data_IF_158757294980
#
_entry.id   IF_158757294980
#
_cell.length_a   1.000
_cell.length_b   1.000
_cell.length_c   1.000
_cell.angle_alpha   90.00
_cell.angle_beta   90.00
_cell.angle_gamma   90.00
#
_symmetry.space_group_name_H-M   'P 1'
#
loop_
_entity.id
_entity.type
_entity.pdbx_description
1 polymer ?
#
# COMPACT_ATOMS: atom_id res chain seq x y z
N UNK A 1 16.82 12.54 -15.56
CA UNK A 1 16.27 11.21 -14.81
C UNK A 1 15.18 10.50 -14.94
N UNK A 2 14.21 11.04 -15.11
CA UNK A 2 12.98 10.14 -15.89
C UNK A 2 13.60 9.52 -17.26
N UNK A 3 14.05 10.19 -18.23
CA UNK A 3 14.69 9.33 -18.99
C UNK A 3 15.27 8.35 -19.08
N UNK A 4 16.28 8.52 -18.14
CA UNK A 4 17.40 7.33 -17.99
C UNK A 4 16.98 6.23 -17.31
N UNK A 5 15.83 6.15 -16.54
CA UNK A 5 15.43 5.26 -16.11
C UNK A 5 14.40 4.65 -17.03
N UNK A 6 13.85 4.72 -18.11
CA UNK A 6 12.91 4.46 -18.91
C UNK A 6 13.68 4.04 -19.99
N UNK A 7 14.84 4.36 -20.19
CA UNK A 7 15.77 3.76 -21.18
C UNK A 7 16.60 2.45 -21.10
N UNK A 8 16.78 2.47 -19.46
CA UNK A 8 17.51 1.25 -18.58
C UNK A 8 16.09 0.44 -19.00
N UNK A 9 15.26 0.31 -18.91
CA UNK A 9 14.09 -0.46 -18.62
C UNK A 9 13.53 -1.20 -19.55
N UNK A 10 13.67 -0.14 -20.77
CA UNK A 10 13.64 -0.55 -22.17
C UNK A 10 14.59 -1.50 -22.47
N UNK A 11 15.93 -1.20 -22.58
CA UNK A 11 16.87 -1.63 -22.62
C UNK A 11 17.13 -3.17 -22.50
N UNK A 12 16.79 -3.16 -21.04
CA UNK A 12 17.16 -4.26 -20.53
C UNK A 12 16.20 -5.17 -19.98
N UNK A 13 15.51 -4.50 -19.49
CA UNK A 13 14.00 -5.30 -18.93
C UNK A 13 13.10 -5.72 -19.35
N UNK A 14 12.41 -4.59 -20.31
CA UNK A 14 11.30 -4.94 -21.21
C UNK A 14 11.47 -6.04 -22.15
N UNK A 15 12.57 -6.66 -22.81
CA UNK A 15 12.51 -7.35 -23.47
C UNK A 15 12.43 -8.97 -22.91
N UNK A 16 12.28 -9.10 -21.73
CA UNK A 16 12.33 -10.59 -20.49
C UNK A 16 10.80 -10.11 -20.10
N UNK A 17 10.72 -9.27 -19.31
CA UNK A 17 9.82 -8.85 -18.52
C UNK A 17 8.64 -7.90 -19.35
N UNK A 18 7.17 -8.66 -18.69
CA UNK A 18 5.45 -8.06 -19.21
C UNK A 18 4.67 -7.83 -17.42
N UNK A 19 5.22 -6.81 -17.31
CA UNK A 19 3.94 -6.80 -15.91
C UNK A 19 4.47 -5.09 -15.31
N UNK A 20 3.91 -5.31 -14.26
CA UNK A 20 4.08 -3.76 -13.11
C UNK A 20 5.49 -4.10 -12.77
N UNK A 21 6.26 -2.67 -12.47
CA UNK A 21 7.43 -2.59 -12.01
C UNK A 21 7.30 -1.56 -10.73
N UNK A 22 7.96 -1.63 -9.84
CA UNK A 22 8.47 -0.64 -8.55
C UNK A 22 9.93 -0.13 -8.83
N UNK A 23 10.15 1.03 -8.80
CA UNK A 23 11.29 1.88 -8.83
C UNK A 23 11.52 2.50 -7.22
N UNK A 24 12.63 1.61 -6.65
CA UNK A 24 12.56 2.29 -5.40
C UNK A 24 13.31 3.68 -5.32
N UNK A 25 13.26 4.68 -4.87
CA UNK A 25 14.23 5.70 -4.47
C UNK A 25 14.24 6.65 -3.17
N UNK A 26 15.16 7.32 -2.93
CA UNK A 26 15.72 7.80 -2.03
C UNK A 26 15.99 9.32 -2.39
N UNK A 27 15.56 10.31 -1.13
CA UNK A 27 16.18 11.49 -1.26
C UNK A 27 16.95 11.93 -0.06
N UNK A 28 18.37 12.49 -0.10
CA UNK A 28 19.00 12.37 0.15
C UNK A 28 19.71 14.20 0.45
N UNK A 29 20.45 14.38 1.27
CA UNK A 29 20.61 15.80 1.52
C UNK A 29 22.24 15.68 1.46
N UNK A 30 22.90 16.95 0.11
CA UNK A 30 24.12 16.97 0.49
C UNK A 30 24.49 18.72 -0.30
N UNK A 31 25.13 19.21 0.82
CA UNK A 31 25.21 20.47 0.96
C UNK A 31 24.48 21.83 0.97
N UNK A 32 23.28 20.82 2.14
CA UNK A 32 22.07 21.77 2.62
C UNK A 32 20.83 21.94 1.58
N UNK A 33 21.71 20.91 0.48
CA UNK A 33 20.38 20.51 -0.71
C UNK A 33 19.76 19.24 -0.57
N UNK A 34 18.52 19.25 -1.34
CA UNK A 34 17.64 17.96 -1.46
C UNK A 34 18.02 17.23 -2.56
N UNK A 35 18.25 15.81 -3.12
CA UNK A 35 18.00 15.66 -4.32
C UNK A 35 17.20 14.31 -4.25
N UNK A 36 17.32 13.71 -5.07
CA UNK A 36 16.57 12.53 -5.51
C UNK A 36 17.74 11.50 -6.01
N UNK A 37 17.73 10.50 -5.59
CA UNK A 37 18.81 9.46 -6.13
C UNK A 37 17.83 8.48 -6.91
N UNK A 38 18.28 8.29 -8.54
CA UNK A 38 16.77 7.90 -9.29
C UNK A 38 15.97 6.23 -9.23
N UNK A 39 17.05 5.44 -8.39
CA UNK A 39 17.01 4.25 -9.09
C UNK A 39 17.76 3.32 -8.17
N UNK A 40 17.66 2.56 -6.80
CA UNK A 40 18.14 2.23 -5.64
C UNK A 40 18.26 0.79 -5.97
N UNK A 41 16.50 0.52 -6.33
CA UNK A 41 16.21 -0.99 -6.32
C UNK A 41 14.94 -1.16 -7.32
N UNK A 42 15.25 -2.09 -8.19
CA UNK A 42 14.22 -2.50 -8.97
C UNK A 42 13.09 -3.77 -8.94
N UNK A 43 11.93 -3.57 -8.49
CA UNK A 43 10.85 -4.97 -7.83
C UNK A 43 10.00 -4.96 -9.31
N UNK A 44 10.60 -6.04 -9.86
CA UNK A 44 9.44 -6.72 -11.14
C UNK A 44 8.25 -7.26 -10.49
N UNK A 45 7.65 -6.65 -9.74
CA UNK A 45 6.11 -7.76 -9.22
C UNK A 45 5.26 -6.54 -9.04
N UNK A 46 3.66 -6.81 -9.03
CA UNK A 46 2.83 -5.68 -8.22
C UNK A 46 3.64 -5.43 -7.14
N UNK A 47 3.14 -4.08 -6.56
CA UNK A 47 4.05 -3.71 -5.40
C UNK A 47 2.61 -3.31 -4.47
N UNK A 48 2.70 -2.81 -3.25
CA UNK A 48 1.42 -2.65 -2.34
C UNK A 48 0.55 -1.39 -2.82
N UNK A 49 1.84 -0.33 -3.39
CA UNK A 49 1.27 0.91 -3.66
C UNK A 49 0.26 0.83 -4.97
N UNK A 50 0.71 -0.22 -6.27
CA UNK A 50 -0.20 -0.46 -6.99
C UNK A 50 -1.60 -0.87 -6.37
N UNK A 51 -1.59 -2.35 -5.27
CA UNK A 51 -2.49 -2.42 -4.92
C UNK A 51 -3.05 -1.64 -4.23
N UNK A 52 -2.92 -0.54 -3.03
CA UNK A 52 -3.38 0.11 -2.69
C UNK A 52 -4.25 1.24 -3.58
N UNK A 53 -3.92 1.85 -4.67
CA UNK A 53 -3.82 3.12 -5.28
C UNK A 53 -5.14 1.83 -6.59
N UNK A 54 -5.01 0.74 -6.51
CA UNK A 54 -6.16 0.18 -7.38
C UNK A 54 -7.45 0.04 -6.24
N UNK A 55 -7.31 -0.10 -4.87
CA UNK A 55 -8.22 -0.14 -4.34
C UNK A 55 -8.98 1.26 -3.91
N UNK A 56 -8.11 2.31 -3.90
CA UNK A 56 -8.43 3.67 -4.03
C UNK A 56 -9.72 3.69 -5.27
N UNK A 57 -8.88 3.57 -6.10
CA UNK A 57 -9.87 3.86 -7.43
C UNK A 57 -11.13 3.12 -7.45
N UNK A 58 -11.13 1.49 -7.03
CA UNK A 58 -12.15 0.95 -7.48
C UNK A 58 -12.92 1.42 -6.15
N UNK A 59 -12.87 1.17 -5.11
CA UNK A 59 -13.95 1.06 -3.86
C UNK A 59 -13.76 2.32 -2.83
N UNK A 60 -13.27 3.16 -2.86
CA UNK A 60 -13.05 4.35 -1.99
C UNK A 60 -13.47 4.73 -3.00
N UNK A 61 -14.90 5.78 -2.01
CA UNK A 61 -15.31 6.72 -2.49
C UNK A 61 -14.77 8.06 -2.56
N UNK A 62 -15.45 8.99 -3.56
CA UNK A 62 -14.32 10.17 -3.95
C UNK A 62 -14.17 11.59 -2.88
N UNK A 63 -12.87 11.78 -2.75
CA UNK A 63 -12.70 12.80 -2.13
C UNK A 63 -12.13 12.60 -0.55
N UNK A 64 -12.61 11.08 -0.28
CA UNK A 64 -12.02 10.28 0.73
C UNK A 64 -10.29 10.32 0.66
N UNK A 65 -9.57 10.04 2.63
CA UNK A 65 -8.73 9.79 2.50
C UNK A 65 -8.24 8.60 3.86
N UNK A 66 -7.65 7.99 3.34
CA UNK A 66 -7.14 7.07 4.74
C UNK A 66 -5.81 6.34 4.48
N UNK A 67 -5.91 5.34 5.28
CA UNK A 67 -4.63 4.56 5.36
C UNK A 67 -4.42 3.52 4.59
N UNK A 68 -3.73 2.54 4.01
CA UNK A 68 -3.88 1.24 3.62
C UNK A 68 -2.37 0.62 4.30
N UNK A 69 -2.71 -0.49 5.29
CA UNK A 69 -1.99 -1.03 6.11
C UNK A 69 -1.44 -2.53 5.96
N UNK A 70 -0.30 -2.85 6.58
CA UNK A 70 0.13 -4.17 6.80
C UNK A 70 0.30 -4.19 7.79
N UNK A 71 -0.63 -4.82 8.90
CA UNK A 71 0.26 -4.72 10.30
C UNK A 71 0.49 -6.27 10.65
N UNK A 72 1.90 -6.01 12.03
CA UNK A 72 2.14 -7.00 12.84
C UNK A 72 1.99 -7.16 14.11
N UNK A 73 1.76 -7.90 14.73
CA UNK A 73 1.85 -8.05 16.03
C UNK A 73 2.02 -9.60 16.55
N UNK A 74 3.04 -9.20 17.57
CA UNK A 74 3.88 -10.54 18.07
C UNK A 74 2.85 -11.44 19.18
N UNK A 75 1.53 -11.38 19.17
CA UNK A 75 0.87 -11.90 19.37
C UNK A 75 -0.47 -11.62 19.13
N UNK A 76 -1.26 -12.94 18.46
CA UNK A 76 -2.19 -12.94 18.02
C UNK A 76 -3.52 -12.61 18.72
N UNK A 77 -3.54 -12.89 20.09
CA UNK A 77 -4.99 -12.29 21.30
C UNK A 77 -4.66 -10.67 20.89
N UNK A 78 -3.55 -9.97 20.74
CA UNK A 78 -3.40 -8.86 20.64
C UNK A 78 -3.76 -7.86 19.28
N UNK A 79 -3.82 -8.60 18.04
CA UNK A 79 -4.48 -8.49 16.86
C UNK A 79 -5.62 -8.64 16.89
N UNK A 80 -6.33 -9.59 17.36
CA UNK A 80 -7.69 -9.70 17.57
C UNK A 80 -8.38 -8.82 18.46
N UNK A 81 -7.80 -8.12 19.50
CA UNK A 81 -8.24 -7.24 20.38
C UNK A 81 -8.75 -6.00 19.70
N UNK A 82 -7.69 -5.89 18.79
CA UNK A 82 -7.68 -4.10 18.24
C UNK A 82 -8.94 -4.70 16.91
N UNK A 83 -8.66 -5.50 16.34
CA UNK A 83 -9.89 -5.79 15.57
C UNK A 83 -10.83 -5.56 15.73
N UNK A 84 -11.61 -6.60 16.70
CA UNK A 84 -12.90 -5.90 17.40
C UNK A 84 -12.67 -4.73 17.46
N UNK A 85 -11.98 -4.20 18.92
CA UNK A 85 -11.97 -2.26 18.74
C UNK A 85 -12.40 -1.43 17.56
N UNK A 86 -11.70 -1.78 16.52
CA UNK A 86 -12.01 -0.79 15.53
C UNK A 86 -12.90 -1.11 15.16
N UNK A 87 -13.82 -2.42 14.58
CA UNK A 87 -14.80 -2.64 14.05
C UNK A 87 -16.26 -1.59 15.00
N UNK A 88 -15.89 -1.89 16.37
CA UNK A 88 -16.71 -1.27 17.32
C UNK A 88 -16.80 -0.20 17.27
N UNK A 89 -15.79 0.80 17.44
CA UNK A 89 -15.42 2.23 17.11
C UNK A 89 -15.55 2.78 16.04
N UNK A 90 -15.05 2.28 14.45
CA UNK A 90 -15.11 2.77 13.36
C UNK A 90 -15.26 1.63 12.77
N UNK A 91 -16.70 1.07 12.12
CA UNK A 91 -17.55 0.17 11.14
C UNK A 91 -17.03 0.88 10.39
N UNK A 92 -17.04 0.00 9.13
CA UNK A 92 -17.00 0.34 7.58
C UNK A 92 -17.94 0.66 7.34
N UNK A 93 -18.28 1.85 6.53
CA UNK A 93 -19.41 2.48 6.21
C UNK A 93 -19.26 2.53 4.17
N UNK A 94 -20.24 1.41 4.00
CA UNK A 94 -20.13 0.65 2.62
C UNK A 94 -21.48 1.36 2.11
N UNK A 95 -21.47 2.36 0.58
CA UNK A 95 -22.40 2.64 0.10
C UNK A 95 -21.86 2.49 -1.35
N UNK A 96 -23.51 1.80 -2.14
CA UNK A 96 -22.89 1.54 -3.34
C UNK A 96 -21.47 1.21 -3.96
N UNK A 97 -21.30 0.07 -2.96
CA UNK A 97 -19.81 -0.65 -3.01
C UNK A 97 -18.91 0.53 -2.83
N UNK A 98 -18.91 1.53 -2.41
CA UNK A 98 -17.94 2.12 -2.23
C UNK A 98 -17.84 2.54 -0.65
N UNK A 99 -15.99 2.51 0.34
CA UNK A 99 -16.54 2.71 1.26
C UNK A 99 -15.60 3.84 1.50
N UNK A 100 -16.99 4.81 2.57
CA UNK A 100 -16.87 6.25 2.50
C UNK A 100 -15.92 6.47 4.53
N UNK A 101 -15.95 4.94 5.26
CA UNK A 101 -15.45 6.17 6.21
C UNK A 101 -15.34 4.46 6.79
N UNK A 102 -14.26 5.06 7.97
CA UNK A 102 -14.21 3.43 8.80
C UNK A 102 -13.15 2.59 8.48
N UNK A 103 -13.30 1.40 9.45
CA UNK A 103 -12.23 0.30 9.09
C UNK A 103 -12.65 -0.94 8.49
N UNK A 104 -11.96 -1.44 7.69
CA UNK A 104 -11.76 -2.73 7.05
C UNK A 104 -10.78 -3.28 7.12
N UNK A 105 -10.93 -4.76 7.44
CA UNK A 105 -9.81 -5.67 7.71
C UNK A 105 -10.00 -6.23 6.27
N UNK A 106 -8.74 -6.35 5.20
CA UNK A 106 -8.98 -7.01 3.71
C UNK A 106 -8.77 -8.62 3.43
N UNK A 107 -8.11 -9.18 4.65
CA UNK A 107 -8.35 -10.84 5.47
C UNK A 107 -8.90 -10.77 6.21
N UNK A 108 -9.16 -12.51 6.32
CA UNK A 108 -9.94 -12.64 7.36
C UNK A 108 -8.93 -12.89 8.28
N UNK A 109 -9.88 -12.68 9.87
CA UNK A 109 -8.84 -12.63 11.03
C UNK A 109 -9.31 -13.89 11.95
N UNK A 110 -8.23 -14.96 12.10
CA UNK A 110 -8.19 -15.74 12.60
C UNK A 110 -7.54 -16.13 13.92
N UNK A 111 -8.16 -16.53 15.04
CA UNK A 111 -7.57 -17.28 16.28
C UNK A 111 -5.44 -16.97 15.93
N UNK A 112 -5.39 -17.41 15.29
CA UNK A 112 -3.68 -17.57 14.92
C UNK A 112 -3.13 -16.56 14.05
N UNK A 113 -4.37 -15.38 13.94
CA UNK A 113 -3.17 -14.61 12.63
C UNK A 113 -2.77 -13.35 13.62
N UNK A 114 -1.38 -13.44 12.93
CA UNK A 114 -0.18 -12.27 13.53
C UNK A 114 -0.36 -11.33 12.27
N UNK A 115 -0.57 -11.44 11.51
CA UNK A 115 -0.35 -10.25 10.05
C UNK A 115 -1.92 -10.03 9.54
N UNK A 116 -2.15 -8.75 9.73
CA UNK A 116 -3.54 -8.31 8.67
C UNK A 116 -2.76 -7.27 7.90
N UNK A 117 -3.73 -7.17 6.46
CA UNK A 117 -4.21 -6.32 5.58
C UNK A 117 -5.17 -5.29 5.76
N UNK A 118 -5.26 -4.20 5.99
CA UNK A 118 -6.31 -2.85 6.50
C UNK A 118 -6.57 -2.11 5.79
N UNK A 119 -7.27 -1.42 5.27
CA UNK A 119 -7.98 -0.01 5.57
C UNK A 119 -8.48 0.63 5.98
N UNK A 120 -8.51 2.07 6.59
CA UNK A 120 -8.83 2.78 7.57
C UNK A 120 -8.82 4.08 7.26
N UNK A 121 -10.44 4.63 7.00
CA UNK A 121 -11.00 5.85 5.74
C UNK A 121 -11.81 6.96 7.37
N UNK A 122 -10.72 7.96 7.03
CA UNK A 122 -10.56 9.03 8.25
C UNK A 122 -12.47 9.56 7.84
#
# INVERSE_FOLDING_TARGET
MRSSIVEFVLANISPFYRGYLGVDMFVYECEGNYFLHPCVEINLRPTMGLVANHFYKNYVAEGRKGVFSVDFFDDASSLQSDHKLRQKNTPAEIIDRKLYSGYLSLCPIKNDTQYRVRVEIL
#
